data_IF_241615800305
#
_entry.id   IF_241615800305
#
_cell.length_a   1.000
_cell.length_b   1.000
_cell.length_c   1.000
_cell.angle_alpha   90.00
_cell.angle_beta   90.00
_cell.angle_gamma   90.00
#
_symmetry.space_group_name_H-M   'P 1'
#
loop_
_entity.id
_entity.type
_entity.pdbx_description
1 polymer ?
#
# COMPACT_ATOMS: atom_id res chain seq x y z
N UNK A 1 24.64 13.69 -14.15
CA UNK A 1 23.27 13.02 -14.48
C UNK A 1 23.41 11.82 -15.55
N UNK A 2 23.04 10.18 -15.48
CA UNK A 2 22.88 9.36 -15.77
C UNK A 2 21.22 9.68 -16.51
N UNK A 3 20.89 9.97 -17.72
CA UNK A 3 19.92 9.83 -17.98
C UNK A 3 19.20 7.96 -18.07
N UNK A 4 18.78 7.62 -17.51
CA UNK A 4 17.75 6.50 -17.77
C UNK A 4 16.43 6.31 -18.91
N UNK A 5 16.94 6.03 -19.54
CA UNK A 5 16.17 6.04 -21.19
C UNK A 5 15.04 4.94 -20.82
N UNK A 6 14.60 5.33 -20.68
CA UNK A 6 12.66 4.50 -20.48
C UNK A 6 12.03 4.17 -18.93
N UNK A 7 12.26 4.64 -18.10
CA UNK A 7 11.57 5.24 -16.89
C UNK A 7 11.57 6.78 -16.78
N UNK A 8 10.71 7.49 -16.57
CA UNK A 8 10.45 8.88 -16.28
C UNK A 8 11.43 9.40 -15.13
N UNK A 9 12.07 10.74 -15.16
CA UNK A 9 12.51 11.11 -14.62
C UNK A 9 12.06 11.02 -13.09
N UNK A 10 13.23 10.23 -12.38
CA UNK A 10 12.41 9.90 -10.45
C UNK A 10 12.68 11.34 -9.49
N UNK A 11 11.35 11.63 -9.13
CA UNK A 11 11.58 12.84 -8.28
C UNK A 11 11.29 12.34 -6.98
N UNK A 12 12.44 12.13 -6.22
CA UNK A 12 12.19 12.30 -4.87
C UNK A 12 11.99 13.21 -4.26
N UNK A 13 11.22 13.23 -3.19
CA UNK A 13 9.77 14.37 -2.11
C UNK A 13 9.77 13.36 -0.61
N UNK A 14 9.87 14.25 0.31
CA UNK A 14 9.29 13.64 1.63
C UNK A 14 7.61 14.12 1.54
N UNK A 15 7.38 13.61 2.17
CA UNK A 15 5.58 14.00 2.28
C UNK A 15 5.14 15.05 2.55
N UNK A 16 6.15 15.94 3.31
CA UNK A 16 5.59 17.27 3.72
C UNK A 16 6.15 18.45 2.81
N UNK A 17 6.80 17.68 1.38
CA UNK A 17 7.08 19.22 0.31
C UNK A 17 5.58 19.01 -0.33
N UNK A 18 5.19 20.36 -0.92
CA UNK A 18 4.42 20.53 -1.34
C UNK A 18 3.22 20.75 -1.13
N UNK A 19 3.22 19.93 0.81
CA UNK A 19 1.99 19.89 1.40
C UNK A 19 1.59 18.80 1.24
N UNK A 20 1.87 17.66 0.72
CA UNK A 20 1.46 16.24 0.50
C UNK A 20 0.88 15.58 1.31
N UNK A 21 1.41 15.40 2.48
CA UNK A 21 1.47 14.78 3.61
C UNK A 21 0.88 15.72 4.97
N UNK A 22 -0.43 15.89 5.60
CA UNK A 22 -0.94 16.44 6.57
C UNK A 22 -0.96 15.51 7.45
N UNK A 23 -0.37 15.71 8.61
CA UNK A 23 -0.81 14.59 10.24
C UNK A 23 -0.77 15.24 11.14
N UNK A 24 -1.26 14.43 11.97
CA UNK A 24 -1.42 14.84 13.91
C UNK A 24 -0.71 14.07 14.68
N UNK A 25 0.00 14.58 15.34
CA UNK A 25 0.87 13.50 16.54
C UNK A 25 -0.18 12.45 16.37
N UNK A 26 0.53 11.19 16.21
CA UNK A 26 -0.45 9.71 16.69
C UNK A 26 -0.48 9.75 18.79
N UNK A 27 -1.49 9.16 19.09
CA UNK A 27 -2.12 9.15 20.68
C UNK A 27 -2.18 7.59 20.39
N UNK A 28 -1.07 7.04 21.42
CA UNK A 28 -1.29 5.52 21.94
C UNK A 28 -1.90 5.68 23.17
N UNK A 29 -2.40 4.54 23.58
CA UNK A 29 -2.93 3.90 25.06
C UNK A 29 -1.62 3.94 25.97
N UNK A 30 -0.64 3.50 25.42
CA UNK A 30 0.58 3.87 25.85
C UNK A 30 1.78 4.79 26.23
N UNK A 31 1.26 5.62 25.81
CA UNK A 31 1.74 7.42 25.86
C UNK A 31 2.14 7.65 24.82
N UNK A 32 2.83 9.08 24.94
CA UNK A 32 3.65 9.97 24.06
C UNK A 32 5.01 8.67 23.51
N UNK A 33 4.63 8.34 22.10
CA UNK A 33 5.68 7.39 21.08
C UNK A 33 6.12 8.63 20.28
N UNK A 34 6.90 10.18 21.05
CA UNK A 34 7.60 10.93 20.04
C UNK A 34 6.77 11.37 19.06
N UNK A 35 7.93 11.41 17.71
CA UNK A 35 7.73 12.25 16.60
C UNK A 35 6.91 10.93 15.25
N UNK A 36 5.92 10.60 15.87
CA UNK A 36 5.19 9.27 15.11
C UNK A 36 3.70 10.37 14.79
N UNK A 37 3.46 10.51 13.25
CA UNK A 37 2.20 11.04 13.12
C UNK A 37 1.49 10.41 12.19
N UNK A 38 -0.16 10.49 12.18
CA UNK A 38 -1.39 9.72 11.83
C UNK A 38 -1.63 10.88 10.61
N UNK A 39 -1.96 10.46 9.80
CA UNK A 39 -2.08 10.72 8.22
C UNK A 39 -3.69 11.47 8.52
N UNK A 40 -3.68 12.88 8.27
CA UNK A 40 -5.36 13.10 8.41
C UNK A 40 -5.86 13.84 6.89
N UNK A 41 -4.73 14.19 6.22
CA UNK A 41 -5.13 14.83 4.71
C UNK A 41 -3.69 14.57 3.80
N UNK A 42 -4.15 14.35 2.64
CA UNK A 42 -3.38 13.84 1.66
C UNK A 42 -3.32 15.47 0.50
N UNK A 43 -3.00 15.51 -0.46
CA UNK A 43 -2.76 16.58 -1.18
C UNK A 43 -1.97 15.98 -2.63
N UNK A 44 -3.33 15.28 -3.66
CA UNK A 44 -2.47 14.94 -4.84
C UNK A 44 -2.17 15.55 -6.04
N UNK A 45 -2.52 16.86 -5.42
CA UNK A 45 -2.00 18.08 -7.33
C UNK A 45 -0.59 17.81 -7.40
N UNK A 46 0.35 17.19 -6.35
CA UNK A 46 1.55 17.74 -6.89
C UNK A 46 2.17 16.15 -7.54
N UNK A 47 1.41 14.93 -6.58
CA UNK A 47 1.48 13.96 -7.65
C UNK A 47 0.93 13.99 -8.92
N UNK A 48 -0.30 14.41 -9.21
CA UNK A 48 -0.69 14.34 -10.08
C UNK A 48 -0.38 15.13 -11.51
N UNK A 49 0.52 16.59 -11.11
CA UNK A 49 1.44 17.01 -12.08
C UNK A 49 2.60 16.42 -11.72
N UNK A 50 2.94 15.79 -11.57
CA UNK A 50 4.92 14.72 -11.60
C UNK A 50 4.21 13.55 -12.97
N UNK A 51 2.86 13.45 -12.19
CA UNK A 51 2.80 11.80 -13.38
C UNK A 51 2.47 12.51 -14.76
N UNK A 52 1.58 13.46 -14.95
CA UNK A 52 0.72 14.31 -16.05
C UNK A 52 2.81 14.39 -17.09
N UNK A 53 3.73 14.74 -16.22
CA UNK A 53 5.23 14.91 -17.26
C UNK A 53 5.57 13.76 -16.91
N UNK A 54 5.39 12.59 -17.14
CA UNK A 54 6.41 11.59 -17.10
C UNK A 54 7.17 11.23 -15.82
N UNK A 55 6.89 11.78 -15.03
CA UNK A 55 7.73 11.30 -13.46
C UNK A 55 7.53 10.77 -13.01
N UNK A 56 8.64 9.48 -12.23
CA UNK A 56 8.16 8.28 -11.23
C UNK A 56 8.43 9.15 -9.56
N UNK A 57 7.20 9.70 -9.08
CA UNK A 57 7.53 10.23 -7.51
C UNK A 57 7.03 8.84 -6.84
N UNK A 58 8.76 9.39 -5.81
CA UNK A 58 9.31 8.52 -4.93
C UNK A 58 8.52 9.26 -3.64
N UNK A 59 8.23 8.77 -2.32
CA UNK A 59 7.63 9.41 -1.46
C UNK A 59 8.30 8.83 -0.38
N UNK A 60 8.76 9.62 0.68
CA UNK A 60 9.15 9.37 1.56
C UNK A 60 8.16 9.82 2.79
N UNK A 61 7.94 8.36 4.17
CA UNK A 61 6.55 9.03 4.68
C UNK A 61 6.89 9.72 6.01
N UNK A 62 7.05 11.00 5.50
CA UNK A 62 7.19 11.94 6.73
C UNK A 62 5.95 13.08 6.36
N UNK A 63 5.49 13.10 7.45
CA UNK A 63 3.90 14.39 7.01
C UNK A 63 5.14 15.56 8.26
N UNK A 64 3.91 16.30 8.25
CA UNK A 64 3.89 17.66 8.77
C UNK A 64 2.18 18.01 9.74
N UNK A 65 2.09 18.78 10.64
CA UNK A 65 1.06 19.13 11.37
C UNK A 65 1.04 20.38 10.89
N UNK A 66 -0.45 21.62 11.51
CA UNK A 66 -0.38 22.72 11.31
C UNK A 66 0.53 23.55 11.56
N UNK A 67 1.37 23.27 12.82
CA UNK A 67 2.21 23.99 13.08
C UNK A 67 3.77 24.10 12.70
N UNK A 68 3.94 22.88 11.42
CA UNK A 68 4.91 22.77 10.80
C UNK A 68 6.14 21.94 11.44
N UNK A 69 5.49 21.14 12.44
CA UNK A 69 6.52 19.72 12.75
C UNK A 69 6.25 18.61 12.18
N UNK A 70 7.44 18.43 12.29
CA UNK A 70 7.99 16.73 11.25
C UNK A 70 7.19 15.78 12.23
N UNK A 71 6.70 14.39 11.29
CA UNK A 71 6.42 13.17 12.33
C UNK A 71 6.82 12.36 11.29
N UNK A 72 7.31 10.74 11.87
CA UNK A 72 7.76 9.93 10.96
C UNK A 72 6.42 9.08 10.59
N UNK A 73 5.61 9.00 9.76
CA UNK A 73 4.77 8.17 9.51
C UNK A 73 4.38 6.68 9.15
N UNK A 74 3.98 5.83 9.67
CA UNK A 74 4.20 4.49 9.21
C UNK A 74 4.35 4.25 7.19
N UNK A 75 4.67 3.45 7.15
CA UNK A 75 5.04 3.29 5.46
C UNK A 75 3.65 3.13 4.65
N UNK A 76 3.16 1.92 5.80
CA UNK A 76 1.82 1.27 4.76
C UNK A 76 0.67 2.30 4.75
N UNK A 77 0.75 2.90 5.96
CA UNK A 77 -0.44 3.94 6.36
C UNK A 77 -0.12 4.83 4.91
N UNK A 78 0.55 5.78 5.08
CA UNK A 78 1.12 6.44 3.97
C UNK A 78 1.03 6.46 2.63
N UNK A 79 1.10 4.81 2.34
CA UNK A 79 0.89 4.37 1.04
C UNK A 79 -0.45 4.13 0.80
N UNK A 80 -1.46 3.81 2.00
CA UNK A 80 -2.54 3.26 1.34
C UNK A 80 -3.15 5.14 1.48
N UNK A 81 -2.88 5.94 2.24
CA UNK A 81 -3.77 7.30 2.19
C UNK A 81 -3.45 8.23 1.25
N UNK A 82 -2.11 7.73 -0.10
CA UNK A 82 -1.85 8.44 -0.96
C UNK A 82 -2.60 7.36 -2.06
N UNK A 83 -2.68 6.48 -2.15
CA UNK A 83 -3.10 5.55 -3.22
C UNK A 83 -5.18 5.69 -3.11
N UNK A 84 -5.61 5.86 -1.76
CA UNK A 84 -6.84 6.23 -1.57
C UNK A 84 -7.08 8.06 -2.55
N UNK A 85 -5.96 8.84 -1.92
CA UNK A 85 -5.71 9.97 -2.60
C UNK A 85 -5.90 10.29 -4.20
N UNK A 86 -5.54 9.46 -4.48
CA UNK A 86 -4.80 10.12 -6.11
C UNK A 86 -5.94 8.60 -6.85
N UNK A 87 -6.82 7.95 -6.08
CA UNK A 87 -7.91 7.26 -6.85
C UNK A 87 -7.14 6.04 -7.59
N UNK A 88 -5.96 5.73 -6.83
CA UNK A 88 -5.17 4.15 -7.58
C UNK A 88 -6.04 3.12 -7.87
N UNK A 89 -6.04 2.43 -9.05
CA UNK A 89 -6.22 1.38 -9.74
C UNK A 89 -5.76 0.10 -8.79
N UNK A 90 -4.34 0.30 -8.15
CA UNK A 90 -3.58 -0.88 -7.62
C UNK A 90 -2.65 -0.14 -6.59
N UNK A 91 -2.74 -0.83 -5.58
CA UNK A 91 -1.75 -0.53 -4.27
C UNK A 91 -1.03 -1.87 -4.03
N UNK A 92 0.84 -1.67 -4.38
CA UNK A 92 1.09 -2.96 -3.86
C UNK A 92 1.91 -2.60 -2.72
N UNK A 93 1.74 -3.58 -1.46
CA UNK A 93 3.09 -4.00 -0.42
C UNK A 93 4.22 -4.71 -1.18
N UNK A 94 5.54 -4.66 -0.89
CA UNK A 94 6.02 -5.26 -1.09
C UNK A 94 6.81 -5.38 0.31
N UNK A 95 6.86 -7.09 1.07
CA UNK A 95 6.96 -6.83 2.14
C UNK A 95 8.39 -8.30 2.63
N UNK A 96 8.04 -8.56 3.46
CA UNK A 96 9.39 -9.69 3.79
C UNK A 96 8.52 -10.92 3.79
N UNK A 97 7.19 -11.14 3.51
CA UNK A 97 6.31 -12.15 3.22
C UNK A 97 5.75 -12.53 2.04
N UNK A 98 5.00 -13.35 1.29
CA UNK A 98 4.95 -13.43 0.14
C UNK A 98 3.49 -13.62 0.16
N UNK A 99 2.68 -13.36 1.07
CA UNK A 99 1.36 -13.05 0.97
C UNK A 99 0.99 -13.60 2.34
N UNK A 100 -1.14 -14.21 2.10
CA UNK A 100 -1.54 -14.36 2.93
C UNK A 100 -1.71 -16.36 2.96
N UNK A 101 -1.53 -16.86 3.96
CA UNK A 101 -1.55 -18.32 3.99
C UNK A 101 -3.16 -18.84 4.72
N UNK A 102 -3.76 -19.86 4.36
CA UNK A 102 -4.74 -20.49 4.79
C UNK A 102 -3.99 -21.52 6.02
N UNK A 103 -3.22 -21.66 5.85
CA UNK A 103 -2.03 -22.25 6.86
C UNK A 103 -0.90 -21.94 6.88
N UNK A 104 -0.28 -21.31 8.04
CA UNK A 104 0.95 -20.60 8.60
C UNK A 104 1.97 -21.30 7.92
N UNK A 105 1.84 -22.90 8.92
CA UNK A 105 2.53 -23.55 8.41
C UNK A 105 2.65 -24.81 7.05
N UNK A 106 2.08 -24.53 6.42
CA UNK A 106 2.07 -24.95 5.16
C UNK A 106 1.85 -23.87 3.50
N UNK A 107 3.47 -23.78 3.09
CA UNK A 107 4.30 -23.47 2.17
C UNK A 107 2.86 -22.88 1.09
N UNK A 108 2.14 -24.24 1.03
CA UNK A 108 1.42 -24.84 -0.52
C UNK A 108 -0.42 -24.14 0.04
N UNK A 109 -0.32 -23.56 0.67
CA UNK A 109 -1.80 -23.08 0.75
C UNK A 109 -1.78 -21.75 1.29
N UNK A 110 -0.58 -20.91 0.16
CA UNK A 110 -0.78 -19.38 -0.11
C UNK A 110 -2.13 -18.66 -0.98
N UNK A 111 -3.00 -17.82 -0.53
CA UNK A 111 -3.98 -17.62 -1.17
C UNK A 111 -3.54 -16.92 -1.95
N UNK A 112 -4.21 -17.11 -3.51
CA UNK A 112 -3.87 -15.44 -4.83
C UNK A 112 -4.54 -14.82 -4.53
N UNK A 113 -6.21 -14.83 -4.28
CA UNK A 113 -6.83 -14.17 -4.07
C UNK A 113 -8.12 -14.17 -3.03
N UNK A 114 -8.31 -13.16 -2.54
CA UNK A 114 -8.90 -12.70 -0.84
C UNK A 114 -9.63 -12.01 -1.10
N UNK A 115 -10.98 -11.44 -0.83
CA UNK A 115 -12.06 -10.79 -1.05
C UNK A 115 -12.19 -10.28 0.32
N UNK A 116 -12.75 -9.13 0.45
CA UNK A 116 -12.82 -8.00 1.85
C UNK A 116 -13.50 -8.48 2.70
N UNK A 117 -14.59 -9.62 2.44
CA UNK A 117 -14.98 -10.21 3.78
C UNK A 117 -14.18 -11.33 4.32
N UNK A 118 -13.75 -11.98 3.41
CA UNK A 118 -13.00 -13.30 3.70
C UNK A 118 -11.45 -12.76 4.05
N UNK A 119 -10.75 -11.96 3.79
CA UNK A 119 -9.93 -11.19 5.02
C UNK A 119 -10.33 -11.21 6.40
N UNK A 120 -11.21 -10.28 6.33
CA UNK A 120 -11.85 -10.15 7.91
C UNK A 120 -12.15 -10.78 8.40
N UNK A 121 -12.90 -12.07 7.89
CA UNK A 121 -12.85 -13.75 8.94
C UNK A 121 -11.58 -13.90 9.48
N UNK A 122 -10.47 -14.05 8.13
CA UNK A 122 -8.98 -14.61 8.97
C UNK A 122 -8.80 -13.43 10.04
N UNK A 123 -8.77 -12.26 10.25
CA UNK A 123 -8.73 -11.60 11.33
C UNK A 123 -9.48 -12.19 12.31
N UNK A 124 -10.68 -11.61 11.98
CA UNK A 124 -11.91 -12.48 13.49
C UNK A 124 -11.92 -13.97 13.97
N UNK A 125 -11.43 -14.62 13.05
CA UNK A 125 -11.05 -16.13 12.90
C UNK A 125 -9.77 -16.73 13.73
N UNK A 126 -8.90 -15.86 13.93
CA UNK A 126 -7.34 -15.65 14.06
C UNK A 126 -6.51 -16.24 13.27
N UNK A 127 -7.20 -16.97 12.38
CA UNK A 127 -6.02 -17.47 11.60
C UNK A 127 -4.92 -16.56 10.92
N UNK A 128 -4.96 -15.18 11.17
CA UNK A 128 -3.45 -14.61 10.66
C UNK A 128 -3.34 -13.38 12.12
N UNK A 129 -2.14 -13.44 12.28
CA UNK A 129 -1.33 -13.07 13.45
C UNK A 129 -0.50 -12.28 13.67
N UNK A 130 0.48 -11.50 14.47
CA UNK A 130 1.49 -10.63 14.69
C UNK A 130 1.35 -9.28 13.70
N UNK A 131 2.18 -9.01 12.85
CA UNK A 131 2.18 -8.00 12.16
C UNK A 131 1.20 -8.10 10.52
N UNK A 132 0.60 -9.07 10.26
CA UNK A 132 -0.44 -9.39 9.48
C UNK A 132 -1.69 -8.57 9.44
N UNK A 133 -2.15 -8.90 11.00
CA UNK A 133 -3.22 -8.49 11.15
C UNK A 133 -3.22 -6.41 10.96
N UNK A 134 -2.25 -5.70 10.88
CA UNK A 134 -2.83 -4.25 10.79
C UNK A 134 -2.18 -4.12 9.07
N UNK A 135 -1.33 -5.64 8.53
CA UNK A 135 -1.31 -4.73 6.98
C UNK A 135 -2.51 -5.66 6.55
N UNK A 136 -3.22 -6.60 6.83
CA UNK A 136 -4.74 -6.81 6.33
C UNK A 136 -5.74 -5.98 6.27
N UNK A 137 -5.69 -4.79 7.78
CA UNK A 137 -6.63 -3.69 7.84
C UNK A 137 -6.57 -2.95 6.78
N UNK A 138 -5.18 -2.61 7.23
CA UNK A 138 -5.07 -1.41 6.00
C UNK A 138 -5.44 -1.73 4.70
N UNK A 139 -5.22 -2.82 4.22
CA UNK A 139 -5.67 -3.56 3.02
C UNK A 139 -7.01 -2.96 2.27
N UNK A 140 -8.11 -3.77 3.85
CA UNK A 140 -9.09 -3.55 3.77
C UNK A 140 -9.89 -2.25 3.53
N UNK A 141 -9.40 -1.45 4.13
CA UNK A 141 -9.12 0.12 4.40
C UNK A 141 -9.21 0.76 2.71
N UNK A 142 -7.74 0.71 2.73
CA UNK A 142 -7.98 0.76 1.73
C UNK A 142 -8.73 0.94 0.25
N UNK A 143 -9.08 -0.60 0.29
CA UNK A 143 -10.24 -1.32 -0.47
C UNK A 143 -11.68 -0.17 -0.80
N UNK A 144 -12.50 -0.11 0.79
CA UNK A 144 -12.98 0.41 1.01
C UNK A 144 -13.33 2.11 0.77
N UNK A 145 -11.92 2.53 0.68
CA UNK A 145 -11.90 4.06 0.39
C UNK A 145 -11.78 3.90 -0.99
N UNK A 146 -11.71 3.00 -1.80
CA UNK A 146 -11.87 3.18 -3.18
C UNK A 146 -10.53 2.91 -4.16
N UNK A 147 -9.71 1.72 -3.62
CA UNK A 147 -8.49 1.18 -4.19
C UNK A 147 -8.98 -0.19 -5.11
N UNK A 148 -9.08 -0.21 -5.96
CA UNK A 148 -9.65 -1.32 -6.58
C UNK A 148 -9.21 -2.63 -6.23
N UNK A 149 -7.43 -2.94 -5.74
CA UNK A 149 -6.85 -3.94 -5.76
C UNK A 149 -5.67 -3.46 -4.86
N UNK A 150 -5.32 -4.33 -3.63
CA UNK A 150 -4.23 -4.60 -2.90
C UNK A 150 -3.79 -5.75 -3.17
N UNK A 151 -2.40 -5.91 -3.35
CA UNK A 151 -1.42 -6.73 -3.11
C UNK A 151 -0.43 -6.99 -2.37
N UNK A 152 -0.16 -7.92 -1.83
CA UNK A 152 1.10 -8.36 -1.00
C UNK A 152 1.69 -9.41 -1.12
N UNK A 153 3.21 -8.91 -1.65
CA UNK A 153 4.11 -9.37 -2.19
C UNK A 153 5.40 -9.71 -1.80
N UNK A 154 6.22 -10.71 -2.31
CA UNK A 154 7.02 -10.47 -1.06
C UNK A 154 8.93 -9.77 -2.27
N UNK A 155 8.83 -8.95 -1.46
CA UNK A 155 9.81 -7.68 -2.33
C UNK A 155 11.31 -8.61 -2.30
N UNK A 156 11.86 -9.48 -1.90
CA UNK A 156 12.75 -9.89 -1.42
C UNK A 156 13.21 -11.09 -2.96
N UNK A 157 11.96 -10.99 -3.85
CA UNK A 157 11.75 -11.76 -4.95
C UNK A 157 12.54 -11.22 -5.96
N UNK A 158 13.46 -11.24 -7.00
CA UNK A 158 13.40 -10.57 -7.81
C UNK A 158 12.22 -10.47 -9.19
N UNK A 159 12.02 -8.92 -9.36
CA UNK A 159 10.80 -8.91 -10.07
C UNK A 159 9.54 -9.36 -9.86
N UNK A 160 9.41 -9.71 -8.60
CA UNK A 160 8.22 -9.54 -7.79
C UNK A 160 7.00 -9.14 -8.10
N UNK A 161 7.17 -7.56 -8.31
CA UNK A 161 5.77 -7.00 -8.92
C UNK A 161 5.75 -7.46 -10.01
N UNK A 162 6.74 -7.45 -11.39
CA UNK A 162 6.58 -8.11 -12.45
C UNK A 162 5.29 -8.86 -12.76
N UNK A 163 5.89 -10.36 -12.12
CA UNK A 163 5.32 -11.41 -12.05
C UNK A 163 3.93 -11.59 -11.35
N UNK A 164 3.63 -10.81 -10.62
CA UNK A 164 2.56 -10.71 -10.15
C UNK A 164 1.05 -9.84 -10.83
N UNK A 165 1.95 -8.69 -11.82
CA UNK A 165 0.89 -8.23 -12.56
C UNK A 165 1.31 -8.48 -13.91
N UNK A 166 1.21 -9.21 -14.31
CA UNK A 166 2.10 -9.72 -15.51
C UNK A 166 1.74 -11.17 -15.92
N UNK A 167 1.31 -12.18 -15.10
CA UNK A 167 1.20 -13.24 -14.74
C UNK A 167 0.40 -14.27 -14.60
N UNK A 168 -0.42 -15.16 -15.37
CA UNK A 168 -1.78 -15.39 -14.81
C UNK A 168 -1.65 -15.62 -13.57
N UNK A 169 -0.82 -16.43 -13.06
CA UNK A 169 -0.78 -16.95 -11.55
C UNK A 169 -0.34 -16.21 -10.34
N UNK A 170 -0.13 -14.63 -10.22
CA UNK A 170 0.69 -13.73 -9.58
C UNK A 170 1.64 -14.64 -8.77
N UNK A 171 2.14 -14.15 -8.04
CA UNK A 171 3.41 -14.68 -6.76
C UNK A 171 2.56 -14.11 -5.70
N UNK A 172 1.72 -13.48 -5.44
CA UNK A 172 1.27 -13.32 -4.08
C UNK A 172 0.05 -12.99 -3.49
N UNK A 173 -0.45 -12.30 -2.65
CA UNK A 173 -2.10 -12.33 -2.82
C UNK A 173 -2.63 -11.03 -3.13
N UNK A 174 -3.22 -10.90 -3.71
CA UNK A 174 -4.57 -10.17 -4.12
C UNK A 174 -5.54 -9.91 -3.43
N UNK A 175 -5.85 -8.57 -3.19
CA UNK A 175 -6.90 -8.19 -1.32
C UNK A 175 -8.12 -7.22 -2.76
N UNK A 176 -9.43 -7.77 -2.81
CA UNK A 176 -10.44 -7.09 -4.15
C UNK A 176 -11.23 -7.00 -3.56
N UNK A 177 -12.56 -6.20 -3.74
CA UNK A 177 -13.78 -5.58 -3.43
C UNK A 177 -14.51 -6.97 -3.95
N UNK A 178 -16.02 -7.08 -3.20
CA UNK A 178 -16.85 -8.98 -3.15
C UNK A 178 -17.11 -8.40 -4.29
N UNK A 179 -17.24 -7.49 -5.58
CA UNK A 179 -18.02 -7.21 -6.88
C UNK A 179 -16.88 -7.43 -7.86
N UNK A 180 -15.20 -7.42 -7.31
CA UNK A 180 -14.17 -7.63 -8.26
C UNK A 180 -14.02 -8.43 -9.12
N UNK A 181 -14.37 -8.58 -10.24
CA UNK A 181 -13.72 -9.38 -11.70
C UNK A 181 -12.24 -9.89 -11.34
N UNK A 182 -12.20 -11.47 -11.40
CA UNK A 182 -11.51 -12.01 -11.74
C UNK A 182 -10.11 -11.62 -12.56
N UNK A 183 -8.32 -11.54 -12.04
CA UNK A 183 -7.98 -10.66 -12.95
C UNK A 183 -7.51 -11.42 -14.62
N UNK A 184 -8.43 -12.80 -14.94
CA UNK A 184 -8.19 -13.26 -15.70
C UNK A 184 -8.90 -12.92 -17.22
N UNK A 185 -10.49 -12.46 -17.15
CA UNK A 185 -10.99 -12.29 -17.85
C UNK A 185 -11.18 -11.21 -18.94
N UNK A 186 -10.15 -10.04 -18.86
CA UNK A 186 -10.46 -8.88 -19.56
C UNK A 186 -9.12 -9.25 -20.46
N UNK A 187 -9.06 -10.34 -21.26
CA UNK A 187 -8.40 -11.01 -22.53
C UNK A 187 -8.88 -11.86 -23.57
N UNK A 188 -10.23 -12.49 -23.50
CA UNK A 188 -10.57 -12.66 -23.99
C UNK A 188 -11.46 -12.45 -25.81
#
# INVERSE_FOLDING_TARGET
RSVSRGLGDVYKRQGKDGGLLKCRKKQTEGGDIGFVGEVTKVEPKILEDLLEKDFLPIIFPVGYDDEFATYNINADDAACAIAEAVHAEKLAFLSDIEGVYKDKDDPSSLISELHVDEAQKLIDDGYVGGGMIPKLKNCIDAIEEGVNRVHILDGRIPHSLLLEIFTNKGIGTAILREDGEKYYNEHE
#
